data_IF_000990012507
#
_entry.id   IF_000990012507
#
_cell.length_a   1.000
_cell.length_b   1.000
_cell.length_c   1.000
_cell.angle_alpha   90.00
_cell.angle_beta   90.00
_cell.angle_gamma   90.00
#
_symmetry.space_group_name_H-M   'P 1'
#
loop_
_entity.id
_entity.type
_entity.pdbx_description
1 polymer ?
#
# COMPACT_ATOMS: atom_id res chain seq x y z
N UNK A 1 4.27 4.33 35.36
CA UNK A 1 3.33 3.25 34.36
C UNK A 1 3.82 3.61 32.85
N UNK A 2 4.16 2.79 32.59
CA UNK A 2 5.21 2.38 30.79
C UNK A 2 4.42 1.72 30.04
N UNK A 3 4.39 2.85 28.75
CA UNK A 3 3.47 2.23 28.16
C UNK A 3 4.12 1.31 27.31
N UNK A 4 3.54 0.25 26.73
CA UNK A 4 3.99 -0.75 26.33
C UNK A 4 3.88 -0.59 24.34
N UNK A 5 5.77 -0.76 24.26
CA UNK A 5 6.58 -0.76 23.14
C UNK A 5 5.89 -2.41 22.86
N UNK A 6 4.77 -2.46 22.25
CA UNK A 6 4.72 -4.12 21.78
C UNK A 6 5.75 -3.86 20.42
N UNK A 7 7.01 -5.10 20.56
CA UNK A 7 7.72 -4.93 19.96
C UNK A 7 7.29 -6.58 18.99
N UNK A 8 6.40 -6.29 17.71
CA UNK A 8 5.92 -7.00 16.80
C UNK A 8 6.77 -7.99 16.73
N UNK A 9 8.09 -8.26 17.19
CA UNK A 9 9.20 -8.93 16.62
C UNK A 9 9.29 -10.79 17.15
N UNK A 10 8.29 -11.11 17.80
CA UNK A 10 8.65 -12.38 18.08
C UNK A 10 7.75 -13.32 17.21
N UNK A 11 8.33 -14.52 17.07
CA UNK A 11 8.17 -16.03 16.84
C UNK A 11 6.87 -16.19 16.06
N UNK A 12 6.53 -16.59 14.41
CA UNK A 12 6.11 -17.42 14.17
C UNK A 12 5.20 -17.05 12.53
N UNK A 13 6.30 -15.89 12.05
CA UNK A 13 5.78 -15.40 10.64
C UNK A 13 7.02 -16.57 9.89
N UNK A 14 6.00 -17.96 8.88
CA UNK A 14 6.91 -18.55 8.40
C UNK A 14 7.49 -18.28 7.17
N UNK A 15 8.98 -18.10 7.29
CA UNK A 15 9.95 -17.49 6.22
C UNK A 15 9.94 -18.40 4.77
N UNK A 16 8.98 -18.90 4.90
CA UNK A 16 8.80 -19.75 3.27
C UNK A 16 7.14 -19.42 2.87
N UNK A 17 6.96 -18.34 2.80
CA UNK A 17 5.68 -17.85 1.41
C UNK A 17 6.28 -17.75 0.30
N UNK A 18 7.54 -17.14 -0.51
CA UNK A 18 7.71 -17.50 -1.79
C UNK A 18 7.19 -18.89 -2.72
N UNK A 19 7.61 -20.23 -1.52
CA UNK A 19 7.75 -21.43 -2.57
C UNK A 19 5.98 -22.08 -2.71
N UNK A 20 4.77 -21.41 -2.61
CA UNK A 20 3.31 -21.78 -2.67
C UNK A 20 2.97 -21.53 -3.71
N UNK A 21 2.98 -20.42 -4.62
CA UNK A 21 2.48 -20.19 -5.44
C UNK A 21 2.08 -20.93 -6.21
N UNK A 22 3.47 -21.64 -7.06
CA UNK A 22 3.61 -22.19 -8.26
C UNK A 22 2.77 -23.22 -8.33
N UNK A 23 1.65 -23.62 -7.81
CA UNK A 23 0.57 -25.15 -7.67
C UNK A 23 -0.68 -24.20 -7.79
N UNK A 24 -1.14 -23.67 -6.62
CA UNK A 24 -2.08 -23.53 -6.11
C UNK A 24 -3.16 -22.28 -7.01
N UNK A 25 -4.50 -22.73 -7.33
CA UNK A 25 -5.44 -22.34 -7.97
C UNK A 25 -5.47 -20.85 -7.95
N UNK A 26 -6.37 -21.20 -6.35
CA UNK A 26 -6.81 -20.74 -5.44
C UNK A 26 -5.79 -19.14 -5.43
N UNK A 27 -4.57 -19.04 -4.95
CA UNK A 27 -3.46 -18.37 -5.13
C UNK A 27 -3.38 -17.56 -6.64
N UNK A 28 -3.29 -18.31 -7.43
CA UNK A 28 -2.98 -17.79 -9.21
C UNK A 28 -4.32 -16.47 -9.23
N UNK A 29 -5.99 -16.96 -9.03
CA UNK A 29 -6.50 -16.14 -8.92
C UNK A 29 -6.63 -14.97 -7.97
N UNK A 30 -6.30 -15.46 -6.91
CA UNK A 30 -5.73 -13.81 -5.75
C UNK A 30 -5.52 -12.73 -6.28
N UNK A 31 -3.84 -13.45 -6.83
CA UNK A 31 -3.20 -12.72 -7.41
C UNK A 31 -3.38 -12.01 -8.82
N UNK A 32 -4.00 -12.63 -9.76
CA UNK A 32 -4.78 -11.88 -10.87
C UNK A 32 -5.72 -10.78 -10.33
N UNK A 33 -6.89 -10.91 -9.47
CA UNK A 33 -7.65 -10.57 -8.80
C UNK A 33 -6.89 -9.28 -8.26
N UNK A 34 -6.09 -9.24 -7.73
CA UNK A 34 -4.98 -8.05 -6.91
C UNK A 34 -4.83 -7.06 -8.63
N UNK A 35 -3.79 -7.67 -9.12
CA UNK A 35 -3.25 -7.17 -10.83
C UNK A 35 -4.06 -6.22 -11.49
N UNK A 36 -5.43 -6.92 -11.04
CA UNK A 36 -6.83 -5.84 -12.05
C UNK A 36 -7.03 -5.22 -11.54
N UNK A 37 -7.05 -4.96 -9.89
CA UNK A 37 -7.12 -3.53 -9.18
C UNK A 37 -6.73 -2.77 -9.23
N UNK A 38 -5.11 -2.75 -9.22
CA UNK A 38 -4.01 -2.10 -9.43
C UNK A 38 -4.31 -1.88 -11.20
N UNK A 39 -4.74 -2.65 -11.72
CA UNK A 39 -4.89 -1.79 -13.28
C UNK A 39 -5.72 -0.73 -13.49
N UNK A 40 -7.30 -1.18 -12.44
CA UNK A 40 -8.30 -0.43 -12.38
C UNK A 40 -8.30 1.08 -11.89
N UNK A 41 -7.18 0.62 -10.74
CA UNK A 41 -6.54 1.93 -10.05
C UNK A 41 -5.81 2.77 -11.01
N UNK A 42 -4.93 2.40 -11.90
CA UNK A 42 -4.00 3.05 -12.62
C UNK A 42 -4.87 3.60 -13.95
N UNK A 43 -5.40 3.12 -13.80
CA UNK A 43 -6.59 3.10 -15.18
C UNK A 43 -7.42 4.62 -14.73
N UNK A 44 -8.18 4.58 -13.44
CA UNK A 44 -9.17 5.68 -13.12
C UNK A 44 -8.09 6.37 -12.69
N UNK A 45 -6.54 6.70 -12.30
CA UNK A 45 -5.87 8.06 -11.93
C UNK A 45 -4.86 8.10 -13.12
N UNK A 46 -4.77 7.83 -14.19
CA UNK A 46 -4.77 7.96 -15.29
C UNK A 46 -5.47 9.78 -15.98
N UNK A 47 -6.47 9.60 -15.89
CA UNK A 47 -7.41 10.54 -16.53
C UNK A 47 -8.04 11.32 -15.35
N UNK A 48 -8.12 11.42 -14.03
CA UNK A 48 -8.48 11.60 -12.79
C UNK A 48 -7.22 12.54 -11.67
N UNK A 49 -7.68 13.07 -11.17
CA UNK A 49 -6.62 13.64 -10.02
C UNK A 49 -6.90 12.69 -8.62
N UNK A 50 -8.20 12.62 -8.43
CA UNK A 50 -8.24 11.51 -7.07
C UNK A 50 -8.87 10.29 -7.84
N UNK A 51 -9.51 9.23 -6.97
CA UNK A 51 -10.46 8.42 -7.61
C UNK A 51 -11.89 8.70 -7.76
N UNK A 52 -11.95 10.00 -6.79
CA UNK A 52 -13.43 10.54 -6.99
C UNK A 52 -13.49 11.33 -8.18
N UNK A 53 -12.31 11.58 -8.90
CA UNK A 53 -12.50 12.86 -10.19
C UNK A 53 -11.64 13.38 -9.62
N UNK A 54 -12.13 15.03 -9.78
CA UNK A 54 -11.17 16.04 -9.61
C UNK A 54 -10.91 16.51 -8.32
N UNK A 55 -11.79 15.97 -7.08
CA UNK A 55 -11.72 16.50 -5.90
C UNK A 55 -11.34 14.95 -5.26
N UNK A 56 -10.79 15.35 -3.92
CA UNK A 56 -10.20 14.45 -2.78
C UNK A 56 -11.77 13.82 -1.89
N UNK A 57 -11.60 12.26 -1.89
CA UNK A 57 -12.92 11.88 -0.98
C UNK A 57 -12.40 11.19 -0.22
N UNK A 58 -13.48 10.64 0.88
CA UNK A 58 -13.44 9.25 1.39
C UNK A 58 -13.02 7.88 0.52
N UNK A 59 -12.97 7.88 -0.47
CA UNK A 59 -12.83 6.95 -1.37
C UNK A 59 -10.64 6.57 -1.61
N UNK A 60 -10.28 8.17 -1.53
CA UNK A 60 -8.50 8.32 -1.40
C UNK A 60 -8.26 7.65 0.37
N UNK A 61 -9.17 8.39 0.91
CA UNK A 61 -7.99 8.06 2.29
C UNK A 61 -8.55 6.62 2.35
N UNK A 62 -9.36 5.78 2.10
CA UNK A 62 -9.71 4.57 2.09
C UNK A 62 -8.65 3.62 1.70
N UNK A 63 -8.13 4.11 0.46
CA UNK A 63 -7.11 3.26 -0.25
C UNK A 63 -5.60 3.67 -0.03
N UNK A 64 -5.28 4.61 0.55
CA UNK A 64 -4.20 5.10 0.50
C UNK A 64 -3.19 4.29 1.15
N UNK A 65 -4.08 3.91 2.55
CA UNK A 65 -3.18 2.67 3.74
C UNK A 65 -3.51 1.68 3.20
N UNK A 66 -4.02 1.34 1.93
CA UNK A 66 -4.00 -0.28 1.64
C UNK A 66 -2.79 -0.31 0.39
N UNK A 67 -2.51 1.07 -0.41
CA UNK A 67 -1.47 0.87 -0.95
C UNK A 67 -0.25 1.26 -0.55
N UNK A 68 0.07 2.02 1.21
CA UNK A 68 1.02 2.08 1.29
C UNK A 68 1.47 1.04 2.31
N UNK A 69 0.47 0.87 3.13
CA UNK A 69 0.82 0.34 4.30
C UNK A 69 0.65 -1.36 4.24
N UNK A 70 -0.06 -2.00 3.03
CA UNK A 70 0.27 -3.23 2.84
C UNK A 70 1.51 -3.95 2.16
N UNK A 71 2.22 -2.60 1.51
CA UNK A 71 3.90 -3.22 1.51
C UNK A 71 4.79 -3.25 1.91
N UNK A 72 4.26 -3.17 3.35
CA UNK A 72 5.41 -3.60 4.40
C UNK A 72 5.16 -4.99 5.02
N UNK A 73 3.82 -5.62 4.53
CA UNK A 73 3.55 -6.88 5.04
C UNK A 73 3.71 -7.75 3.66
N UNK A 74 2.86 -7.57 2.39
CA UNK A 74 3.10 -8.24 1.67
C UNK A 74 4.06 -7.76 0.19
N UNK A 75 5.02 -8.98 -0.69
CA UNK A 75 5.65 -8.45 -1.42
C UNK A 75 4.46 -8.25 -3.06
N UNK A 76 4.65 -6.90 -3.18
CA UNK A 76 3.80 -6.55 -4.71
C UNK A 76 4.61 -5.59 -5.00
N UNK A 77 4.82 -5.07 -6.36
CA UNK A 77 5.66 -4.30 -7.06
C UNK A 77 4.29 -3.31 -7.29
N UNK A 78 4.52 -1.60 -7.64
CA UNK A 78 4.07 -0.69 -8.48
C UNK A 78 4.87 -0.34 -9.57
N UNK A 79 5.87 -1.08 -10.08
CA UNK A 79 6.38 -0.62 -11.18
C UNK A 79 5.27 -0.72 -12.61
N UNK A 80 5.37 0.41 -13.18
CA UNK A 80 4.24 0.21 -14.24
C UNK A 80 2.93 0.82 -14.34
N UNK A 81 2.79 1.34 -12.97
CA UNK A 81 2.29 1.84 -12.37
C UNK A 81 1.54 3.57 -11.81
N UNK A 82 2.25 3.94 -12.97
CA UNK A 82 2.66 5.29 -12.64
C UNK A 82 2.22 6.87 -12.01
N UNK A 83 0.62 6.09 -12.53
CA UNK A 83 -0.41 6.84 -12.21
C UNK A 83 -0.75 6.88 -10.86
N UNK A 84 -0.44 5.51 -10.07
CA UNK A 84 -0.36 5.30 -8.93
C UNK A 84 0.55 5.88 -7.89
N UNK A 85 1.52 5.59 -8.26
CA UNK A 85 2.81 6.35 -7.53
C UNK A 85 2.27 7.79 -7.98
N UNK A 86 1.90 8.66 -8.72
CA UNK A 86 2.00 10.32 -8.73
C UNK A 86 0.44 10.59 -7.93
N UNK A 87 -0.73 9.70 -7.69
CA UNK A 87 -1.46 9.78 -6.77
C UNK A 87 -0.45 9.45 -5.23
N UNK A 88 0.50 8.58 -4.86
CA UNK A 88 1.06 8.48 -3.64
C UNK A 88 1.72 9.63 -3.27
N UNK A 89 2.48 10.08 -4.33
CA UNK A 89 3.19 10.92 -3.77
C UNK A 89 2.35 12.75 -3.67
N UNK A 90 1.16 12.69 -4.23
CA UNK A 90 0.32 13.72 -4.22
C UNK A 90 -0.58 13.60 -2.90
N UNK A 91 -0.63 12.25 -2.13
CA UNK A 91 -1.88 12.06 -1.21
C UNK A 91 -0.75 12.26 -0.02
N UNK A 92 0.38 12.13 -0.02
CA UNK A 92 1.41 12.14 0.70
C UNK A 92 1.79 13.31 1.27
N UNK A 93 2.12 14.16 0.43
CA UNK A 93 2.35 15.58 0.70
C UNK A 93 1.43 16.63 1.12
N UNK A 94 0.05 15.90 1.35
CA UNK A 94 -0.79 16.55 2.16
C UNK A 94 -0.56 16.79 3.52
N UNK A 95 -1.14 17.93 4.09
CA UNK A 95 -0.76 18.09 5.61
C UNK A 95 -0.94 17.09 6.55
N UNK A 96 -2.71 17.26 6.01
CA UNK A 96 -3.83 16.34 6.36
C UNK A 96 -3.19 14.56 6.71
N UNK A 97 -2.23 14.27 6.04
CA UNK A 97 -1.74 12.86 5.91
C UNK A 97 -0.64 12.78 7.20
N UNK A 98 0.09 14.22 6.38
CA UNK A 98 1.75 14.10 7.46
C UNK A 98 1.20 13.80 9.34
N UNK A 99 0.31 14.51 9.56
CA UNK A 99 -0.30 15.07 10.92
C UNK A 99 -1.27 13.94 11.39
N UNK A 100 -1.89 12.80 10.67
CA UNK A 100 -2.21 11.60 10.74
C UNK A 100 -1.58 10.73 10.67
N UNK A 101 -0.21 10.54 9.60
CA UNK A 101 0.85 9.60 9.83
C UNK A 101 1.59 9.86 11.25
N UNK A 102 2.31 11.39 11.59
CA UNK A 102 2.88 11.47 12.74
C UNK A 102 2.11 11.15 14.33
N UNK A 103 0.68 11.15 14.49
CA UNK A 103 -0.18 10.61 15.14
C UNK A 103 -0.47 9.47 15.23
N UNK A 104 -0.65 8.41 14.37
CA UNK A 104 -0.80 7.09 14.21
C UNK A 104 -0.03 6.03 14.46
N UNK A 105 1.26 6.82 13.53
CA UNK A 105 2.58 5.89 13.72
C UNK A 105 3.71 7.00 13.45
N UNK A 106 4.15 7.54 14.43
CA UNK A 106 5.39 7.93 14.79
C UNK A 106 6.60 7.53 14.22
N UNK A 107 6.87 8.47 12.62
CA UNK A 107 8.63 7.81 12.42
C UNK A 107 8.30 7.14 11.44
N UNK A 108 7.30 6.40 10.86
CA UNK A 108 7.16 5.88 9.52
C UNK A 108 6.93 6.39 8.63
N UNK A 109 7.93 6.06 7.57
CA UNK A 109 7.65 6.94 6.14
C UNK A 109 7.02 5.68 5.43
N UNK A 110 5.50 6.16 4.61
CA UNK A 110 5.07 5.51 3.85
C UNK A 110 5.71 4.92 2.65
N UNK A 111 5.58 3.64 2.12
CA UNK A 111 6.38 3.11 0.70
C UNK A 111 6.19 3.50 -0.27
N UNK A 112 5.87 4.68 -0.59
CA UNK A 112 5.33 5.01 -2.06
C UNK A 112 6.27 5.16 -2.77
N UNK A 113 7.12 4.35 -3.39
CA UNK A 113 8.11 3.97 -4.34
C UNK A 113 7.76 3.08 -5.15
N UNK A 114 8.27 2.25 -6.01
CA UNK A 114 7.28 0.95 -7.09
C UNK A 114 7.86 -0.09 -6.69
N UNK A 115 8.90 -0.26 -5.33
CA UNK A 115 9.21 -1.17 -5.26
C UNK A 115 8.91 -1.97 -3.42
N UNK A 116 8.60 -2.75 -2.98
CA UNK A 116 8.90 -2.87 -1.75
C UNK A 116 10.14 -2.25 -0.87
N UNK A 117 10.09 -1.88 0.31
CA UNK A 117 10.82 -0.79 1.32
C UNK A 117 11.82 -1.96 1.29
N UNK A 118 13.34 -1.62 1.13
CA UNK A 118 14.24 -2.82 2.06
C UNK A 118 14.15 -2.79 3.53
N UNK A 119 14.15 -3.90 3.89
CA UNK A 119 14.00 -3.51 5.55
C UNK A 119 15.54 -2.96 6.00
#
# INVERSE_FOLDING_TARGET
>A
MPCLHHDWRVEGFPRAFPQIISGDVGARFALRGFEKSLQILQDRLRTNTWLGGDEFTAADIMNVCALTTMKMFLPFSLAGYDSVLAYLKRVTERTAYQRAVAKGDPGIQPPIGPEKPLR
#
